data_IF_057346792220
#
_entry.id   IF_057346792220
#
_cell.length_a   1.000
_cell.length_b   1.000
_cell.length_c   1.000
_cell.angle_alpha   90.00
_cell.angle_beta   90.00
_cell.angle_gamma   90.00
#
_symmetry.space_group_name_H-M   'P 1'
#
loop_
_entity.id
_entity.type
_entity.pdbx_description
1 polymer ?
#
# COMPACT_ATOMS: atom_id res chain seq x y z
N UNK A 1 -10.23 18.55 -14.44
CA UNK A 1 -9.18 17.54 -14.58
C UNK A 1 -9.31 16.74 -13.39
N UNK A 2 -8.80 15.45 -13.66
CA UNK A 2 -9.00 14.30 -12.91
C UNK A 2 -7.52 14.16 -12.21
N UNK A 3 -7.26 14.02 -10.91
CA UNK A 3 -5.87 12.88 -10.45
C UNK A 3 -6.32 11.61 -10.05
N UNK A 4 -5.25 11.22 -10.34
CA UNK A 4 -4.75 9.79 -10.08
C UNK A 4 -3.64 9.36 -9.29
N UNK A 5 -3.54 9.05 -7.77
CA UNK A 5 -2.83 8.79 -7.31
C UNK A 5 -2.51 7.09 -7.36
N UNK A 6 -1.24 7.06 -7.55
CA UNK A 6 -0.60 5.57 -7.62
C UNK A 6 0.36 5.54 -6.40
N UNK A 7 -0.30 4.19 -5.49
CA UNK A 7 0.60 4.08 -4.59
C UNK A 7 0.84 2.36 -4.34
N UNK A 8 2.50 2.26 -3.90
CA UNK A 8 2.84 1.14 -3.64
C UNK A 8 2.20 -0.04 -2.92
N UNK A 9 2.19 -1.28 -2.50
CA UNK A 9 1.91 -1.24 -1.13
C UNK A 9 3.14 -1.11 -0.05
N UNK A 10 2.99 -1.08 1.33
CA UNK A 10 4.10 -1.27 2.05
C UNK A 10 4.80 -2.27 2.02
N UNK A 11 6.52 -2.04 2.94
CA UNK A 11 7.43 -3.24 2.98
C UNK A 11 6.72 -4.59 3.22
N UNK A 12 6.86 -5.93 2.37
CA UNK A 12 6.87 -7.21 2.84
C UNK A 12 7.95 -8.02 3.20
N UNK A 13 8.21 -9.09 4.11
CA UNK A 13 9.33 -9.41 3.83
C UNK A 13 10.47 -10.24 2.66
N UNK A 14 9.18 -10.31 1.35
CA UNK A 14 9.85 -10.05 -0.12
C UNK A 14 10.42 -9.03 -0.40
N UNK A 15 9.60 -7.91 -0.30
CA UNK A 15 9.92 -6.48 -0.69
C UNK A 15 11.18 -6.27 0.22
N UNK A 16 11.57 -6.28 0.86
CA UNK A 16 12.77 -6.20 2.19
C UNK A 16 14.04 -6.65 1.16
N UNK A 17 13.86 -8.02 0.99
CA UNK A 17 15.07 -9.01 0.46
C UNK A 17 14.91 -8.98 -1.01
N UNK A 18 14.24 -8.25 -2.00
CA UNK A 18 14.15 -8.38 -3.29
C UNK A 18 13.86 -9.65 -4.27
N UNK A 19 12.91 -10.45 -2.92
CA UNK A 19 12.54 -11.46 -3.85
C UNK A 19 11.38 -10.99 -4.50
N UNK A 20 10.80 -11.80 -5.73
CA UNK A 20 9.65 -11.57 -6.76
C UNK A 20 8.38 -11.79 -6.11
N UNK A 21 7.23 -11.09 -5.49
CA UNK A 21 6.47 -11.82 -4.67
C UNK A 21 4.81 -12.03 -5.36
N UNK A 22 5.08 -11.45 -6.70
CA UNK A 22 3.77 -11.85 -7.67
C UNK A 22 2.55 -11.96 -6.97
N UNK A 23 1.43 -12.96 -7.01
CA UNK A 23 0.65 -13.51 -6.46
C UNK A 23 0.73 -13.86 -5.04
N UNK A 24 2.07 -14.29 -4.86
CA UNK A 24 2.09 -14.62 -3.10
C UNK A 24 1.47 -13.71 -2.13
N UNK A 25 0.92 -14.39 -1.60
CA UNK A 25 0.29 -13.75 -0.44
C UNK A 25 1.00 -13.44 0.83
N UNK A 26 1.33 -12.30 1.34
CA UNK A 26 2.15 -11.89 2.21
C UNK A 26 2.02 -10.70 3.09
N UNK A 27 1.82 -10.95 4.68
CA UNK A 27 1.74 -9.41 5.47
C UNK A 27 2.51 -8.20 4.87
N UNK A 28 2.17 -7.37 5.62
CA UNK A 28 2.92 -6.36 6.06
C UNK A 28 4.03 -6.55 6.90
N UNK A 29 5.31 -5.61 6.67
CA UNK A 29 5.96 -5.96 7.99
C UNK A 29 6.13 -4.99 9.29
N UNK A 30 6.72 -5.00 9.97
CA UNK A 30 6.11 -3.73 11.40
C UNK A 30 6.45 -2.34 10.17
N UNK A 31 7.62 -1.97 10.03
CA UNK A 31 7.74 -1.04 9.08
C UNK A 31 6.71 -1.02 8.02
N UNK A 32 6.16 -2.10 6.85
CA UNK A 32 5.54 -1.68 5.95
C UNK A 32 4.40 -1.17 6.62
N UNK A 33 4.07 -1.34 7.91
CA UNK A 33 2.36 -1.02 8.41
C UNK A 33 2.72 0.37 8.90
N UNK A 34 3.92 0.91 9.11
CA UNK A 34 4.23 2.26 9.41
C UNK A 34 4.28 3.15 8.30
N UNK A 35 4.27 2.30 7.03
CA UNK A 35 4.65 3.21 6.15
C UNK A 35 3.06 3.43 5.16
N UNK A 36 2.37 2.39 5.54
CA UNK A 36 0.58 2.38 5.18
C UNK A 36 0.46 3.50 5.84
N UNK A 37 0.47 3.60 7.21
CA UNK A 37 0.30 4.53 8.25
C UNK A 37 0.66 5.88 7.78
N UNK A 38 1.92 6.14 7.31
CA UNK A 38 2.70 7.50 7.24
C UNK A 38 2.02 7.90 5.95
N UNK A 39 0.92 7.71 5.00
CA UNK A 39 0.46 8.29 3.71
C UNK A 39 -0.91 8.71 4.15
N UNK A 40 -1.80 8.67 5.58
CA UNK A 40 -2.88 9.54 5.88
C UNK A 40 -2.40 10.61 5.86
N UNK A 41 -1.35 11.79 6.69
CA UNK A 41 -1.38 12.98 6.41
C UNK A 41 -1.14 13.70 4.89
N UNK A 42 -0.88 12.45 4.13
CA UNK A 42 -0.01 13.09 3.10
C UNK A 42 -1.62 13.05 2.37
N UNK A 43 -2.71 12.48 2.21
CA UNK A 43 -3.89 12.17 1.67
C UNK A 43 -4.98 12.81 2.46
N UNK A 44 -4.89 13.22 3.22
CA UNK A 44 -6.02 13.74 3.87
C UNK A 44 -5.97 15.11 3.63
N UNK A 45 -4.90 15.93 2.55
CA UNK A 45 -5.21 16.95 1.92
C UNK A 45 -5.59 17.01 0.63
N UNK A 46 -5.92 16.18 0.43
CA UNK A 46 -6.82 15.66 -0.84
C UNK A 46 -8.61 14.67 -0.82
N UNK A 47 -9.36 14.91 -1.71
CA UNK A 47 -10.21 14.61 -2.09
C UNK A 47 -10.47 13.29 -2.55
N UNK A 48 -10.41 12.50 -1.68
CA UNK A 48 -10.55 10.75 -2.55
C UNK A 48 -11.60 10.11 -2.68
N UNK A 49 -12.22 10.44 -4.14
CA UNK A 49 -13.41 10.11 -4.86
C UNK A 49 -13.57 8.56 -4.75
N UNK A 50 -12.91 7.57 -4.92
CA UNK A 50 -12.60 6.31 -5.07
C UNK A 50 -11.04 5.68 -4.99
N UNK A 51 -10.81 4.51 -3.64
CA UNK A 51 -9.87 3.92 -3.86
C UNK A 51 -10.14 2.30 -4.39
N UNK A 52 -9.52 2.18 -4.96
CA UNK A 52 -8.99 0.85 -5.31
C UNK A 52 -7.78 0.15 -5.29
N UNK A 53 -7.90 -1.28 -5.23
CA UNK A 53 -6.40 -2.30 -4.83
C UNK A 53 -6.81 -3.31 -5.69
N UNK A 54 -5.27 -4.06 -5.35
CA UNK A 54 -5.55 -5.56 -5.87
C UNK A 54 -6.00 -6.11 -4.18
N UNK A 55 -6.57 -7.10 -4.95
CA UNK A 55 -7.16 -8.56 -3.43
C UNK A 55 -6.01 -8.92 -2.76
N UNK A 56 -4.90 -8.64 -3.12
CA UNK A 56 -3.86 -9.09 -2.13
C UNK A 56 -3.92 -8.05 -0.94
N UNK A 57 -3.29 -9.09 0.08
CA UNK A 57 -3.30 -8.35 1.72
C UNK A 57 -2.86 -7.27 2.09
N UNK A 58 -1.27 -7.13 1.67
CA UNK A 58 -0.83 -5.97 1.28
C UNK A 58 -1.19 -4.86 0.49
N UNK A 59 -1.97 -5.21 -0.38
CA UNK A 59 -2.33 -3.80 -0.93
C UNK A 59 -3.23 -3.26 -0.09
N UNK A 60 -4.44 -4.22 0.27
CA UNK A 60 -5.75 -4.03 1.32
C UNK A 60 -5.48 -3.10 2.51
N UNK A 61 -4.13 -3.55 2.74
CA UNK A 61 -3.88 -3.38 4.32
C UNK A 61 -3.37 -2.15 4.14
N UNK A 62 -2.57 -1.47 3.74
CA UNK A 62 -1.98 -0.06 2.54
C UNK A 62 -3.12 0.76 2.28
N UNK A 63 -4.14 0.17 2.14
CA UNK A 63 -5.43 1.40 1.90
C UNK A 63 -6.09 1.24 2.82
N UNK A 64 -6.05 0.74 3.68
CA UNK A 64 -7.20 1.14 4.61
C UNK A 64 -6.63 1.86 5.68
#
# INVERSE_FOLDING_TARGET
MGEVILVRHGETAWSLTGKHTSYTELPLTARGEEQAKSLAPLLARRKIALTVTSPMQRAVRTAR
#
